data_IF_282696140523
#
_entry.id   IF_282696140523
#
_cell.length_a   1.000
_cell.length_b   1.000
_cell.length_c   1.000
_cell.angle_alpha   90.00
_cell.angle_beta   90.00
_cell.angle_gamma   90.00
#
_symmetry.space_group_name_H-M   'P 1'
#
loop_
_entity.id
_entity.type
_entity.pdbx_description
1 polymer ?
#
# COMPACT_ATOMS: atom_id res chain seq x y z
N UNK A 1 -23.88 18.32 -13.32
CA UNK A 1 -22.63 18.31 -13.50
C UNK A 1 -22.02 17.35 -12.46
N UNK A 2 -20.70 16.83 -13.21
CA UNK A 2 -20.14 15.91 -13.38
C UNK A 2 -19.23 15.63 -11.92
N UNK A 3 -19.31 15.21 -10.89
CA UNK A 3 -18.76 15.00 -9.60
C UNK A 3 -17.21 14.31 -10.24
N UNK A 4 -16.38 14.54 -10.54
CA UNK A 4 -15.23 14.75 -11.00
C UNK A 4 -14.35 14.13 -9.53
N UNK A 5 -14.72 12.63 -9.67
CA UNK A 5 -13.73 11.88 -8.31
C UNK A 5 -12.13 12.36 -8.91
N UNK A 6 -11.85 13.16 -7.63
CA UNK A 6 -10.34 13.36 -7.50
C UNK A 6 -9.69 12.16 -7.25
N UNK A 7 -9.21 11.71 -8.16
CA UNK A 7 -8.11 10.47 -8.04
C UNK A 7 -7.28 11.00 -7.03
N UNK A 8 -7.13 9.83 -6.11
CA UNK A 8 -6.09 9.92 -5.41
C UNK A 8 -4.84 10.87 -6.05
N UNK A 9 -3.73 11.44 -5.52
CA UNK A 9 -2.56 12.16 -6.65
C UNK A 9 -1.81 10.90 -6.46
N UNK A 10 -1.56 9.72 -7.25
CA UNK A 10 -0.44 8.93 -7.46
C UNK A 10 0.96 9.58 -7.62
N UNK A 11 1.34 9.30 -6.44
CA UNK A 11 2.98 9.93 -6.23
C UNK A 11 4.11 8.51 -7.03
N UNK A 12 4.74 9.48 -7.96
CA UNK A 12 5.13 8.42 -9.13
C UNK A 12 6.63 8.19 -8.69
N UNK A 13 7.13 8.92 -7.20
CA UNK A 13 8.33 8.66 -6.80
C UNK A 13 8.49 7.08 -6.10
N UNK A 14 9.64 6.99 -5.50
CA UNK A 14 9.84 6.11 -4.79
C UNK A 14 9.28 5.83 -3.74
N UNK A 15 8.81 4.84 -3.26
CA UNK A 15 8.52 4.22 -2.14
C UNK A 15 8.88 3.43 -1.34
N UNK A 16 8.93 3.82 -0.04
CA UNK A 16 10.30 2.69 0.78
C UNK A 16 8.75 2.10 1.96
N UNK A 17 9.01 1.04 1.96
CA UNK A 17 8.49 0.03 3.16
C UNK A 17 8.87 0.38 4.47
N UNK A 18 7.35 1.19 5.25
CA UNK A 18 7.65 2.08 6.56
C UNK A 18 7.06 1.13 7.66
N UNK A 19 6.18 0.18 7.69
CA UNK A 19 5.59 -0.77 8.43
C UNK A 19 4.45 -1.58 7.85
N UNK A 20 4.16 -2.81 8.83
CA UNK A 20 3.51 -4.20 8.34
C UNK A 20 2.79 -4.19 9.25
N UNK A 21 1.41 -4.31 8.97
CA UNK A 21 -0.22 -3.94 9.71
C UNK A 21 -0.45 -5.92 9.56
N UNK A 22 0.17 -6.68 10.43
CA UNK A 22 -0.18 -8.52 10.28
C UNK A 22 -1.67 -7.92 10.87
N UNK A 23 -2.72 -8.32 10.43
CA UNK A 23 -3.82 -9.04 11.49
C UNK A 23 -3.86 -10.39 12.08
N UNK A 24 -3.63 -10.83 12.45
CA UNK A 24 -3.92 -12.10 13.10
C UNK A 24 -5.27 -12.46 13.54
N UNK A 25 -6.11 -12.25 13.03
CA UNK A 25 -7.19 -12.70 14.06
C UNK A 25 -7.57 -14.37 14.12
N UNK A 26 -7.29 -14.44 15.33
CA UNK A 26 -7.47 -15.84 16.01
C UNK A 26 -8.25 -16.40 16.17
N UNK A 27 -9.18 -17.07 15.24
CA UNK A 27 -10.25 -17.71 15.44
C UNK A 27 -11.04 -18.88 14.31
N UNK A 28 -10.11 -19.57 14.32
CA UNK A 28 -10.30 -21.25 13.87
C UNK A 28 -10.76 -21.35 12.54
N UNK A 29 -10.92 -20.34 11.64
CA UNK A 29 -11.47 -20.10 10.38
C UNK A 29 -10.38 -19.64 10.00
N UNK A 30 -9.34 -19.98 8.89
CA UNK A 30 -8.54 -19.36 8.93
C UNK A 30 -9.23 -18.32 7.58
N UNK A 31 -9.24 -17.37 8.09
CA UNK A 31 -9.13 -15.95 7.26
C UNK A 31 -8.29 -15.36 6.89
N UNK A 32 -7.56 -15.30 5.67
CA UNK A 32 -6.13 -15.26 5.12
C UNK A 32 -6.27 -13.21 5.89
N UNK A 33 -5.83 -12.99 7.39
CA UNK A 33 -5.44 -11.72 7.22
C UNK A 33 -5.21 -10.99 6.60
N UNK A 34 -5.38 -9.85 5.73
CA UNK A 34 -5.59 -8.64 4.27
C UNK A 34 -4.34 -8.48 5.11
N UNK A 35 -2.74 -8.97 4.79
CA UNK A 35 -1.85 -8.04 5.30
C UNK A 35 -1.43 -6.61 4.28
N UNK A 36 -1.23 -5.82 5.19
CA UNK A 36 -1.82 -4.63 5.30
C UNK A 36 -0.43 -4.13 5.27
N UNK A 37 0.27 -3.26 4.17
CA UNK A 37 1.57 -2.67 3.84
C UNK A 37 1.81 -1.18 3.89
N UNK A 38 2.30 -0.49 5.10
CA UNK A 38 2.59 1.12 4.63
C UNK A 38 3.78 1.27 3.86
N UNK A 39 3.41 1.88 2.74
CA UNK A 39 4.28 2.28 2.19
C UNK A 39 4.83 4.03 2.03
N UNK A 40 6.14 4.77 2.89
CA UNK A 40 6.28 6.05 2.91
C UNK A 40 7.26 5.95 1.40
N UNK A 41 6.32 7.79 1.30
CA UNK A 41 7.38 8.63 -0.11
C UNK A 41 8.32 9.28 0.72
N UNK A 42 9.63 9.76 0.28
CA UNK A 42 10.96 10.52 0.98
C UNK A 42 10.41 11.96 0.53
N UNK A 43 9.92 11.68 -0.84
CA UNK A 43 9.78 12.99 -1.85
C UNK A 43 8.46 13.98 -1.48
N UNK A 44 7.42 12.75 -1.44
CA UNK A 44 6.00 13.45 -0.99
C UNK A 44 5.53 13.80 0.34
N UNK A 45 6.67 13.10 1.47
CA UNK A 45 6.37 12.88 2.61
C UNK A 45 5.19 13.00 3.04
N UNK A 46 4.33 11.36 2.21
CA UNK A 46 2.65 11.12 2.21
C UNK A 46 3.13 9.43 2.57
N UNK A 47 2.30 8.56 3.20
CA UNK A 47 1.92 7.33 3.45
C UNK A 47 0.57 6.79 2.58
N UNK A 48 0.89 5.53 2.18
CA UNK A 48 -0.15 4.96 1.66
C UNK A 48 -0.02 3.12 2.19
N UNK A 49 -1.34 2.96 2.21
CA UNK A 49 -1.00 2.10 3.00
C UNK A 49 -1.93 1.05 1.77
N UNK A 50 -0.92 -0.41 1.47
CA UNK A 50 -1.42 -1.41 -0.08
C UNK A 50 -1.91 -2.53 0.64
N UNK A 51 -2.41 -3.05 -0.19
CA UNK A 51 -2.36 -5.02 0.09
C UNK A 51 -0.84 -5.62 -0.54
N UNK A 52 -1.18 -6.77 -0.31
CA UNK A 52 -0.02 -7.30 -0.63
C UNK A 52 0.36 -7.34 -2.29
N UNK A 53 -0.97 -7.72 -2.81
CA UNK A 53 -1.14 -7.43 -4.22
C UNK A 53 -0.64 -6.35 -5.18
N UNK A 54 -1.40 -5.58 -4.48
CA UNK A 54 -0.84 -4.02 -4.62
C UNK A 54 0.79 -3.79 -4.71
N UNK A 55 1.38 -4.05 -3.66
CA UNK A 55 2.77 -4.11 -2.99
C UNK A 55 3.46 -4.87 -4.25
N UNK A 56 3.58 -6.06 -4.22
CA UNK A 56 3.29 -6.71 -5.44
C UNK A 56 3.79 -5.89 -6.91
N UNK A 57 2.81 -5.70 -7.36
CA UNK A 57 2.40 -4.81 -8.87
C UNK A 57 3.60 -3.53 -8.79
N UNK A 58 3.61 -2.81 -7.48
CA UNK A 58 4.46 -1.44 -7.28
C UNK A 58 5.43 -2.14 -7.28
N UNK A 59 6.35 -3.08 -6.81
CA UNK A 59 7.10 -3.66 -7.03
C UNK A 59 7.66 -4.25 -8.57
N UNK A 60 7.01 -4.93 -9.25
CA UNK A 60 7.37 -5.30 -10.58
C UNK A 60 7.16 -3.97 -11.43
N UNK A 61 6.73 -2.62 -11.47
CA UNK A 61 7.09 -1.31 -11.89
C UNK A 61 8.27 -0.63 -11.20
N UNK A 62 8.85 -1.24 -10.55
CA UNK A 62 9.79 -0.66 -9.68
C UNK A 62 9.60 0.43 -8.88
N UNK A 63 8.75 0.98 -8.33
CA UNK A 63 7.85 1.98 -7.47
C UNK A 63 8.71 2.02 -5.96
N UNK A 64 9.08 0.26 -5.90
CA UNK A 64 9.36 0.60 -4.12
C UNK A 64 10.97 0.01 -4.35
N UNK A 65 11.45 0.90 -3.56
CA UNK A 65 12.51 0.60 -2.97
C UNK A 65 13.04 -0.29 -2.02
N UNK A 66 13.59 -1.37 -1.94
CA UNK A 66 13.51 -2.18 -0.82
C UNK A 66 14.90 -2.54 0.09
#
# INVERSE_FOLDING_TARGET
MFSIFRKKPTCKHSWILNDIHVQYINSYIEVSGDDRFVLYCTECKREKTVREHELMQMESYGLVNK
#
